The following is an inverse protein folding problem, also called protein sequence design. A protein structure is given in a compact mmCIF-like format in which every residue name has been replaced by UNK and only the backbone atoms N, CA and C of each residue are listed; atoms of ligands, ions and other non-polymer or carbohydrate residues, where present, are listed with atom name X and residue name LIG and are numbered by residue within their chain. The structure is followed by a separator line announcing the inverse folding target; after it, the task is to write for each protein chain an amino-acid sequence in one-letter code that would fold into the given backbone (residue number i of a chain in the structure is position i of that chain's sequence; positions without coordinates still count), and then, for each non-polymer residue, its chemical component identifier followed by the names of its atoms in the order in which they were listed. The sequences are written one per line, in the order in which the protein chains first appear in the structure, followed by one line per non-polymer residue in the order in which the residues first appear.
data_IF_671482480785
#
_entry.id   IF_671482480785
#
_cell.length_a   1.000
_cell.length_b   1.000
_cell.length_c   1.000
_cell.angle_alpha   90.00
_cell.angle_beta   90.00
_cell.angle_gamma   90.00
#
_symmetry.space_group_name_H-M   'P 1'
#
loop_
_entity.id
_entity.type
_entity.pdbx_description
1 polymer ?
#
# COMPACT_ATOMS: atom_id res chain seq x y z
N UNK A 1 15.95 -0.01 25.67
CA UNK A 1 16.97 0.05 25.89
C UNK A 1 16.75 1.03 24.78
N UNK A 2 18.11 2.15 23.82
CA UNK A 2 17.42 2.99 22.87
C UNK A 2 18.60 2.16 21.73
N UNK A 3 18.03 2.45 20.60
CA UNK A 3 18.29 1.11 19.72
C UNK A 3 19.24 1.84 19.06
N UNK A 4 20.66 1.54 19.13
CA UNK A 4 21.59 2.20 18.49
C UNK A 4 21.59 2.74 16.96
N UNK A 5 22.09 4.01 16.85
CA UNK A 5 21.77 4.37 14.83
C UNK A 5 22.84 3.49 14.26
N UNK A 6 22.53 3.25 13.21
CA UNK A 6 23.09 2.39 12.36
C UNK A 6 24.53 2.61 11.88
N UNK A 7 24.21 4.33 11.49
CA UNK A 7 25.92 5.06 11.08
C UNK A 7 25.38 6.24 12.36
N UNK A 8 26.40 5.48 12.77
CA UNK A 8 27.04 6.39 14.05
C UNK A 8 28.16 7.35 14.24
N UNK A 9 28.41 7.65 12.72
CA UNK A 9 29.71 8.61 12.43
C UNK A 9 28.20 9.58 11.48
N UNK A 10 27.71 10.69 11.94
CA UNK A 10 26.64 11.20 11.39
C UNK A 10 27.42 12.97 11.17
N UNK A 11 27.27 13.34 10.24
CA UNK A 11 26.82 14.97 9.88
C UNK A 11 25.94 15.59 9.82
N UNK A 12 26.40 16.85 10.56
CA UNK A 12 24.77 17.63 10.80
C UNK A 12 23.90 18.01 9.67
N UNK A 13 23.01 18.24 9.58
CA UNK A 13 21.94 18.19 8.63
C UNK A 13 22.17 17.20 6.96
N UNK A 14 22.72 16.16 7.35
CA UNK A 14 22.83 14.92 6.12
C UNK A 14 21.78 14.04 6.42
N UNK A 15 21.33 13.77 5.66
CA UNK A 15 19.86 12.96 5.82
C UNK A 15 20.80 11.47 4.75
N UNK A 16 20.42 10.35 6.45
CA UNK A 16 21.00 8.75 5.58
C UNK A 16 19.61 8.19 5.80
N UNK A 17 19.59 7.51 4.84
CA UNK A 17 18.26 6.45 4.25
C UNK A 17 19.02 5.31 3.98
N UNK A 18 18.13 4.59 5.74
CA UNK A 18 18.92 3.21 5.84
C UNK A 18 17.48 2.39 5.12
N UNK A 19 17.57 1.55 4.03
CA UNK A 19 16.72 0.78 3.46
C UNK A 19 17.41 -0.38 2.86
N UNK A 20 16.52 -1.33 2.21
CA UNK A 20 17.46 -2.88 1.66
C UNK A 20 18.53 -2.60 0.52
N UNK A 21 19.75 -3.44 0.97
CA UNK A 21 20.71 -3.57 -0.65
C UNK A 21 19.70 -3.37 -1.79
N UNK A 22 20.72 -2.93 -2.47
CA UNK A 22 20.32 -3.03 -4.23
C UNK A 22 20.12 -4.27 -4.95
N UNK A 23 19.26 -4.46 -5.51
CA UNK A 23 18.55 -5.48 -6.08
C UNK A 23 19.24 -5.27 -7.69
N UNK A 24 19.26 -7.04 -8.26
CA UNK A 24 19.49 -6.65 -9.84
C UNK A 24 18.56 -6.31 -10.90
N UNK A 25 17.39 -5.97 -10.60
CA UNK A 25 16.14 -5.17 -11.19
C UNK A 25 15.60 -4.01 -10.78
N UNK A 26 15.72 -3.88 -9.79
CA UNK A 26 15.36 -2.54 -8.97
C UNK A 26 15.84 -2.11 -8.05
N UNK A 27 15.91 -0.58 -7.68
CA UNK A 27 16.98 -0.22 -6.68
C UNK A 27 16.83 -0.74 -5.34
N UNK A 28 15.19 -1.09 -5.09
CA UNK A 28 14.99 -1.83 -3.50
C UNK A 28 13.64 -2.25 -3.76
N UNK A 29 13.62 -3.75 -2.83
CA UNK A 29 12.64 -4.78 -3.10
C UNK A 29 11.70 -4.35 -1.96
N UNK A 30 11.52 -3.00 -1.56
CA UNK A 30 10.50 -2.71 -1.19
C UNK A 30 9.90 -1.42 -1.58
N UNK A 31 8.73 -1.16 -1.97
CA UNK A 31 7.71 -0.35 -2.93
C UNK A 31 7.79 1.36 -1.81
N UNK A 32 8.02 0.91 -0.33
CA UNK A 32 8.15 2.41 0.44
C UNK A 32 9.48 2.77 -0.01
N UNK A 33 10.24 1.81 0.12
CA UNK A 33 11.76 2.34 -0.15
C UNK A 33 11.81 3.36 -1.45
N UNK A 34 11.25 2.71 -2.69
CA UNK A 34 11.25 3.14 -3.53
C UNK A 34 10.85 4.65 -3.33
N UNK A 35 9.67 4.78 -3.32
CA UNK A 35 8.57 5.76 -2.34
C UNK A 35 9.78 6.94 -1.63
N UNK A 36 10.35 6.62 -1.10
CA UNK A 36 10.65 8.00 -0.23
C UNK A 36 12.03 7.98 -0.85
N UNK A 37 12.77 7.24 -1.46
CA UNK A 37 13.97 7.38 -2.12
C UNK A 37 13.84 8.70 -3.61
N UNK A 38 12.72 8.39 -4.33
CA UNK A 38 12.21 9.14 -5.41
C UNK A 38 11.77 10.43 -5.00
N UNK A 39 10.61 10.48 -3.44
CA UNK A 39 10.68 11.77 -3.11
C UNK A 39 11.43 12.83 -2.51
N UNK A 40 12.84 11.63 -1.76
CA UNK A 40 13.65 12.91 -1.83
C UNK A 40 14.81 13.17 -3.28
N UNK A 41 14.50 12.83 -4.16
CA UNK A 41 15.03 13.12 -5.56
C UNK A 41 14.50 14.20 -5.94
N UNK A 42 13.01 13.97 -6.05
CA UNK A 42 12.55 15.33 -6.52
C UNK A 42 12.47 16.71 -5.42
N UNK A 43 12.38 16.75 -4.33
CA UNK A 43 12.82 17.60 -3.63
C UNK A 43 14.23 17.63 -3.75
N UNK A 44 15.01 17.03 -4.77
CA UNK A 44 16.75 17.53 -4.68
C UNK A 44 17.01 17.88 -3.10
N UNK A 45 16.72 16.86 -1.81
CA UNK A 45 17.59 16.76 -0.64
C UNK A 45 18.84 16.13 -0.98
N UNK A 46 19.93 16.22 -0.15
CA UNK A 46 21.46 15.44 -1.03
C UNK A 46 20.93 14.26 0.94
N UNK A 47 21.38 12.68 0.42
CA UNK A 47 21.16 11.64 1.16
C UNK A 47 22.14 10.51 0.79
N UNK A 48 22.61 10.13 1.94
CA UNK A 48 23.66 9.07 1.63
C UNK A 48 23.11 7.87 2.04
N UNK A 49 22.78 6.78 0.98
CA UNK A 49 22.28 5.56 0.47
C UNK A 49 22.61 4.19 1.78
N UNK A 50 22.28 4.09 3.21
CA UNK A 50 22.89 2.87 4.16
C UNK A 50 21.76 1.88 4.15
N UNK A 51 23.08 0.30 3.73
CA UNK A 51 22.04 -0.73 3.92
C UNK A 51 22.06 -1.38 5.11
N UNK A 52 20.71 -1.49 4.90
CA UNK A 52 20.52 -2.25 6.22
C UNK A 52 20.63 -3.51 6.63
N UNK A 53 21.09 -4.40 5.81
CA UNK A 53 21.98 -5.26 5.61
C UNK A 53 20.91 -6.71 5.89
N UNK A 54 19.29 -6.25 5.87
CA UNK A 54 18.71 -7.01 5.71
C UNK A 54 18.59 -7.39 7.18
N UNK A 55 19.36 -6.57 7.92
CA UNK A 55 19.33 -7.46 9.73
C UNK A 55 18.58 -5.36 10.19
N UNK A 56 18.49 -4.56 10.29
CA UNK A 56 18.37 -3.23 10.57
C UNK A 56 16.59 -3.11 10.31
N UNK A 57 16.32 -3.07 11.27
CA UNK A 57 14.54 -2.35 11.06
C UNK A 57 14.74 -1.23 12.28
N UNK A 58 13.52 0.01 11.85
CA UNK A 58 13.63 1.19 12.70
C UNK A 58 13.01 0.06 14.58
N UNK A 59 13.00 1.48 15.05
CA UNK A 59 12.39 1.24 16.36
C UNK A 59 10.91 0.56 16.10
N UNK A 60 10.08 0.92 15.29
CA UNK A 60 9.31 0.36 14.80
C UNK A 60 8.60 -0.74 14.25
N UNK A 61 10.12 -1.53 13.80
CA UNK A 61 10.08 -2.64 13.00
C UNK A 61 10.13 -2.19 11.36
N UNK A 62 10.08 -1.16 11.05
CA UNK A 62 9.65 -0.79 9.80
C UNK A 62 10.68 -0.13 8.66
N UNK A 63 9.98 -0.19 7.75
CA UNK A 63 11.37 -0.14 6.56
C UNK A 63 10.78 0.56 5.43
N UNK A 64 11.41 1.81 4.50
CA UNK A 64 12.73 2.24 4.96
C UNK A 64 12.83 3.27 6.44
N UNK A 65 13.66 3.73 6.94
CA UNK A 65 13.37 4.83 7.97
C UNK A 65 15.35 5.96 7.47
N UNK A 66 15.31 6.69 8.38
CA UNK A 66 16.38 7.71 8.11
C UNK A 66 16.92 8.04 9.35
N UNK A 67 17.94 8.12 9.32
CA UNK A 67 18.63 9.19 10.81
C UNK A 67 19.22 10.10 10.05
N UNK A 68 19.01 10.95 11.05
CA UNK A 68 19.09 13.25 10.55
C UNK A 68 19.27 13.82 12.05
N UNK A 69 20.62 13.97 11.92
CA UNK A 69 20.83 15.01 13.44
C UNK A 69 21.12 13.93 14.50
N UNK A 70 21.82 12.46 14.60
CA UNK A 70 21.44 11.72 15.68
C UNK A 70 20.39 11.14 16.21
N UNK A 71 18.72 11.61 15.16
CA UNK A 71 17.79 10.88 15.39
C UNK A 71 17.10 10.04 14.46
N UNK A 72 16.46 8.94 14.85
CA UNK A 72 15.84 7.99 13.93
C UNK A 72 14.57 8.45 13.88
N UNK A 73 14.15 8.83 12.60
CA UNK A 73 12.50 8.98 12.10
C UNK A 73 12.06 7.63 11.27
N UNK A 74 10.76 7.24 11.20
CA UNK A 74 10.20 6.04 10.44
C UNK A 74 8.92 6.27 10.42
N UNK A 75 8.45 5.47 9.20
CA UNK A 75 7.41 5.89 8.53
C UNK A 75 7.43 6.85 7.19
N UNK A 76 7.50 6.59 6.01
CA UNK A 76 7.84 7.16 4.96
C UNK A 76 6.80 8.42 4.70
N UNK A 77 5.92 8.56 5.43
CA UNK A 77 4.43 9.99 5.02
C UNK A 77 5.61 10.70 6.02
N UNK A 78 5.59 10.52 7.49
CA UNK A 78 6.16 11.37 8.74
C UNK A 78 7.52 11.56 8.30
N UNK A 79 8.49 10.82 7.45
CA UNK A 79 9.80 11.63 7.04
C UNK A 79 9.19 12.81 6.19
N UNK A 80 8.49 12.09 4.99
CA UNK A 80 8.58 13.09 4.12
C UNK A 80 7.84 14.37 4.50
N UNK A 81 6.55 14.43 5.85
CA UNK A 81 6.43 15.63 6.32
C UNK A 81 7.48 16.50 7.14
N UNK A 82 7.89 16.04 7.66
CA UNK A 82 9.38 16.32 8.33
C UNK A 82 10.40 16.91 7.67
N UNK A 83 10.99 16.53 6.24
CA UNK A 83 12.04 16.60 5.71
C UNK A 83 11.11 18.25 4.55
N UNK A 84 10.46 17.82 4.60
CA UNK A 84 9.63 18.89 3.27
C UNK A 84 9.48 20.38 4.80
N UNK A 85 9.17 20.30 5.60
CA UNK A 85 9.44 21.75 6.59
C UNK A 85 10.39 21.87 7.02
N UNK A 86 11.57 21.05 7.41
CA UNK A 86 12.67 21.28 8.26
C UNK A 86 13.84 21.57 7.01
N UNK A 87 13.85 21.05 5.88
CA UNK A 87 14.74 20.80 4.79
C UNK A 87 14.10 21.40 3.43
N UNK A 88 13.43 20.74 2.63
CA UNK A 88 13.62 20.97 1.50
C UNK A 88 12.31 20.13 0.92
N UNK A 89 11.19 21.03 -0.33
CA UNK A 89 10.50 19.70 -1.03
C UNK A 89 8.56 20.44 0.00
N UNK A 90 8.86 21.85 0.29
CA UNK A 90 7.51 22.02 0.78
C UNK A 90 6.31 22.28 -0.39
N UNK A 91 6.84 23.12 -1.23
CA UNK A 91 6.05 22.60 -2.65
C UNK A 91 5.72 21.45 -3.09
N UNK A 92 6.23 20.40 -3.06
CA UNK A 92 5.41 18.98 -3.25
C UNK A 92 4.42 18.49 -2.42
N UNK A 93 4.02 19.27 -0.96
CA UNK A 93 2.90 19.07 -0.51
C UNK A 93 2.47 19.89 -0.05
N UNK A 94 2.84 21.15 -0.39
CA UNK A 94 1.38 22.00 -0.09
C UNK A 94 0.68 22.51 -1.14
N UNK A 95 -0.19 21.44 -1.42
CA UNK A 95 -1.35 21.09 -2.58
C UNK A 95 -2.68 22.05 -2.42
N UNK A 96 -3.50 22.23 -2.99
CA UNK A 96 -4.98 22.63 -2.81
C UNK A 96 -6.15 22.05 -2.63
N UNK A 97 -6.93 22.53 -1.38
CA UNK A 97 -7.69 21.83 -0.82
C UNK A 97 -8.14 20.31 -1.56
N UNK A 98 -8.40 20.47 -2.64
CA UNK A 98 -8.96 19.92 -4.00
C UNK A 98 -8.02 18.46 -4.15
N UNK A 99 -6.92 18.87 -4.46
CA UNK A 99 -5.86 17.96 -4.87
C UNK A 99 -5.18 16.93 -3.54
N UNK A 100 -5.26 17.61 -2.47
CA UNK A 100 -5.08 17.29 -1.24
C UNK A 100 -6.32 16.13 -1.20
N UNK A 101 -7.38 16.52 -1.14
CA UNK A 101 -8.26 15.35 -1.33
C UNK A 101 -8.38 13.77 -2.53
N UNK A 102 -7.70 14.31 -3.43
CA UNK A 102 -7.32 13.34 -4.54
C UNK A 102 -6.26 12.55 -4.05
N UNK A 103 -5.11 13.23 -4.05
CA UNK A 103 -3.61 12.62 -3.26
C UNK A 103 -4.01 11.64 -2.21
N UNK A 104 -4.90 12.05 -1.56
CA UNK A 104 -5.04 11.17 0.00
C UNK A 104 -6.10 10.39 -0.73
N UNK A 105 -7.31 9.94 -1.61
CA UNK A 105 -7.69 8.82 -1.66
C UNK A 105 -6.88 7.86 -2.61
N UNK A 106 -5.87 8.53 -3.48
CA UNK A 106 -4.98 7.49 -4.46
C UNK A 106 -4.19 6.64 -3.68
N UNK A 107 -3.59 7.60 -1.90
CA UNK A 107 -2.63 7.24 -1.30
C UNK A 107 -3.28 6.42 -0.79
N UNK A 108 -4.44 6.28 -0.06
CA UNK A 108 -5.13 5.06 0.76
C UNK A 108 -5.17 4.05 -0.03
N UNK A 109 -6.03 3.99 -1.40
CA UNK A 109 -5.91 2.68 -2.37
C UNK A 109 -4.67 2.41 -2.49
N UNK A 110 -3.92 3.29 -2.96
CA UNK A 110 -2.52 2.20 -3.73
C UNK A 110 -1.69 1.25 -2.05
N UNK A 111 -1.48 2.50 -1.04
CA UNK A 111 -0.64 1.99 0.14
C UNK A 111 -1.42 1.07 0.32
N UNK A 112 -2.91 1.49 1.16
CA UNK A 112 -3.39 0.15 2.00
C UNK A 112 -4.22 -1.03 1.62
N UNK A 113 -4.33 -0.42 0.19
CA UNK A 113 -5.27 -1.86 -0.85
C UNK A 113 -4.63 -2.38 -1.54
N UNK A 114 -3.90 -2.01 -2.27
CA UNK A 114 -3.42 -2.29 -3.88
C UNK A 114 -2.18 -3.05 -3.48
N UNK A 115 -1.44 -2.68 -1.98
CA UNK A 115 -0.09 -2.94 -1.66
C UNK A 115 -0.14 -4.10 -0.81
N UNK A 116 -1.14 -4.40 -0.59
CA UNK A 116 -1.62 -5.40 0.32
C UNK A 116 -2.10 -6.69 -0.83
N UNK A 117 -3.06 -6.97 -2.22
CA UNK A 117 -2.62 -7.00 -2.79
C UNK A 117 -1.60 -7.51 -3.85
N UNK A 118 -0.39 -7.18 -3.45
CA UNK A 118 0.69 -7.40 -4.12
C UNK A 118 1.78 -7.96 -3.53
N UNK A 119 1.64 -7.72 -1.99
CA UNK A 119 2.33 -9.03 -1.03
C UNK A 119 1.55 -10.29 -0.85
N UNK A 120 0.22 -9.93 -0.64
CA UNK A 120 -1.47 -11.10 -1.05
C UNK A 120 -0.71 -12.18 -2.02
N UNK A 121 -0.19 -11.48 -3.42
CA UNK A 121 -0.04 -12.24 -4.54
C UNK A 121 1.09 -12.70 -4.63
N UNK A 122 2.43 -12.14 -3.82
CA UNK A 122 3.71 -12.60 -3.51
C UNK A 122 3.49 -13.89 -2.91
N UNK A 123 3.19 -13.82 -1.64
CA UNK A 123 2.78 -15.16 -0.86
C UNK A 123 1.96 -16.06 -1.14
N UNK A 124 1.12 -15.42 -2.05
CA UNK A 124 0.70 -16.79 -2.62
C UNK A 124 1.40 -17.51 -3.57
N UNK A 125 2.34 -16.82 -4.21
CA UNK A 125 3.49 -17.59 -4.93
C UNK A 125 4.39 -18.42 -4.24
N UNK A 126 4.17 -18.22 -3.17
CA UNK A 126 5.08 -18.66 -2.00
C UNK A 126 4.28 -19.65 -1.25
N UNK A 127 3.15 -20.61 -1.29
CA UNK A 127 2.76 -22.14 -0.92
C UNK A 127 1.66 -22.38 -1.98
N UNK A 128 1.95 -23.56 -2.66
CA UNK A 128 1.08 -24.61 -3.41
C UNK A 128 -0.38 -24.83 -2.15
N UNK A 129 -1.45 -24.39 -2.76
CA UNK A 129 -2.64 -25.40 -2.00
C UNK A 129 -3.41 -25.53 -1.07
N UNK A 130 -4.45 -24.86 -1.39
CA UNK A 130 -5.72 -24.96 0.14
C UNK A 130 -5.75 -23.63 1.17
N UNK A 131 -6.28 -22.39 0.83
CA UNK A 131 -6.31 -21.62 1.52
C UNK A 131 -7.46 -21.56 1.98
N UNK A 132 -7.92 -21.54 3.19
CA UNK A 132 -9.49 -21.30 4.31
C UNK A 132 -9.39 -19.33 3.79
N UNK A 133 -10.87 -19.22 3.54
CA UNK A 133 -11.53 -17.30 3.45
C UNK A 133 -11.58 -16.75 4.48
N UNK A 134 -11.34 -15.70 4.57
CA UNK A 134 -10.92 -14.96 5.33
C UNK A 134 -11.12 -13.25 5.42
N UNK A 135 -11.21 -12.18 6.39
CA UNK A 135 -11.99 -11.13 6.40
C UNK A 135 -11.72 -10.31 4.98
N UNK A 136 -10.66 -10.31 4.57
CA UNK A 136 -10.44 -9.97 3.33
C UNK A 136 -10.83 -10.23 2.26
N UNK A 137 -11.60 -11.41 1.88
CA UNK A 137 -12.27 -11.95 0.69
C UNK A 137 -13.96 -11.16 0.83
N UNK A 138 -13.93 -11.33 2.52
CA UNK A 138 -15.17 -10.56 2.45
C UNK A 138 -15.57 -9.17 2.04
N UNK A 139 -14.77 -8.05 2.20
CA UNK A 139 -14.70 -6.94 2.52
C UNK A 139 -14.06 -6.47 0.78
N UNK A 140 -13.42 -7.47 -0.02
CA UNK A 140 -12.93 -7.50 -1.31
C UNK A 140 -14.28 -7.78 -2.44
N UNK A 141 -15.09 -8.91 -1.96
CA UNK A 141 -16.34 -9.02 -2.07
C UNK A 141 -17.09 -7.58 -2.25
N UNK A 142 -17.32 -7.32 -1.09
CA UNK A 142 -18.31 -6.06 -0.83
C UNK A 142 -17.97 -4.71 -2.24
N UNK A 143 -16.51 -4.83 -1.99
CA UNK A 143 -16.40 -3.72 -3.29
C UNK A 143 -16.50 -3.73 -4.53
N UNK A 144 -15.92 -4.94 -5.00
CA UNK A 144 -16.28 -5.54 -6.02
C UNK A 144 -17.77 -5.76 -6.54
N UNK A 145 -18.44 -5.87 -5.99
CA UNK A 145 -19.93 -6.68 -5.79
C UNK A 145 -21.07 -5.43 -6.37
N UNK A 146 -20.17 -4.05 -5.80
CA UNK A 146 -20.69 -2.98 -6.55
C UNK A 146 -20.45 -2.68 -7.18
N UNK A 147 -19.35 -2.71 -8.15
CA UNK A 147 -18.86 -2.61 -9.42
C UNK A 147 -19.67 -3.42 -10.07
N UNK A 148 -19.61 -4.54 -10.23
CA UNK A 148 -19.93 -5.72 -11.32
C UNK A 148 -21.58 -5.78 -10.85
N UNK A 149 -22.18 -5.59 -9.78
CA UNK A 149 -23.96 -6.36 -9.95
C UNK A 149 -24.52 -5.02 -10.20
N UNK A 150 -24.04 -3.60 -9.57
CA UNK A 150 -24.84 -2.59 -9.82
C UNK A 150 -24.92 -1.33 -10.93
N UNK A 151 -25.28 -0.88 -11.22
CA UNK A 151 -25.20 0.69 -11.94
C UNK A 151 -24.79 1.82 -11.59
N UNK A 152 -24.14 1.88 -10.80
CA UNK A 152 -23.78 3.13 -10.09
C UNK A 152 -22.56 3.86 -10.66
N UNK A 153 -21.53 2.73 -11.32
CA UNK A 153 -20.22 3.18 -11.75
C UNK A 153 -20.14 3.15 -13.35
N UNK A 154 -19.39 4.34 -14.23
CA UNK A 154 -19.21 3.93 -15.20
C UNK A 154 -18.90 2.95 -16.04
N UNK A 155 -19.78 2.24 -17.05
CA UNK A 155 -19.50 0.99 -17.89
C UNK A 155 -18.57 0.99 -18.48
N UNK A 156 -17.10 1.91 -18.17
CA UNK A 156 -15.54 1.54 -19.03
C UNK A 156 -14.87 0.98 -17.98
N UNK A 157 -15.28 1.84 -16.24
CA UNK A 157 -14.46 0.65 -14.94
C UNK A 157 -15.35 -0.58 -14.92
N UNK A 158 -16.77 -1.01 -15.39
CA UNK A 158 -16.83 -2.45 -15.41
C UNK A 158 -16.17 -3.42 -16.59
N UNK A 159 -15.77 -2.28 -17.86
CA UNK A 159 -15.30 -3.59 -18.95
C UNK A 159 -14.00 -3.51 -18.42
N UNK A 160 -13.37 -2.89 -18.32
CA UNK A 160 -11.55 -2.64 -17.72
C UNK A 160 -11.80 -3.77 -16.90
N UNK A 161 -12.45 -3.82 -15.52
CA UNK A 161 -11.97 -4.81 -14.67
C UNK A 161 -12.37 -6.10 -15.97
N UNK A 162 -13.46 -6.11 -16.19
CA UNK A 162 -13.64 -7.51 -17.44
C UNK A 162 -12.51 -8.04 -18.08
N UNK A 163 -11.79 -6.92 -18.75
CA UNK A 163 -10.85 -7.50 -19.77
C UNK A 163 -9.68 -7.63 -19.38
N UNK A 164 -9.57 -6.84 -17.87
CA UNK A 164 -7.73 -7.16 -17.46
C UNK A 164 -7.77 -7.99 -16.26
N UNK A 165 -8.92 -7.82 -15.31
CA UNK A 165 -8.67 -8.54 -13.92
C UNK A 165 -9.72 -9.41 -13.87
N UNK A 166 -9.07 -10.87 -14.56
CA UNK A 166 -10.06 -11.72 -14.43
C UNK A 166 -10.14 -12.76 -13.10
N UNK A 167 -9.06 -12.99 -12.63
CA UNK A 167 -8.90 -13.33 -11.09
C UNK A 167 -9.53 -12.33 -10.36
N UNK A 168 -10.00 -11.27 -10.32
CA UNK A 168 -10.97 -10.53 -8.93
C UNK A 168 -12.47 -10.75 -9.32
N UNK A 169 -12.44 -11.41 -11.26
CA UNK A 169 -14.02 -12.27 -11.29
C UNK A 169 -14.15 -12.55 -10.63
N UNK A 170 -13.32 -13.94 -10.98
CA UNK A 170 -13.18 -15.31 -10.25
C UNK A 170 -13.07 -15.26 -8.91
N UNK A 171 -12.55 -14.66 -8.03
CA UNK A 171 -12.51 -14.23 -6.75
C UNK A 171 -14.15 -14.06 -6.41
N UNK A 172 -14.40 -12.80 -6.77
CA UNK A 172 -16.28 -12.54 -6.47
C UNK A 172 -16.95 -13.50 -6.82
N UNK A 173 -16.78 -14.05 -7.76
CA UNK A 173 -17.97 -15.10 -8.19
C UNK A 173 -17.95 -16.17 -7.37
N UNK A 174 -16.48 -16.41 -7.05
CA UNK A 174 -16.47 -17.75 -5.90
C UNK A 174 -17.16 -17.19 -4.82
N UNK A 175 -16.62 -16.65 -3.92
CA UNK A 175 -17.79 -15.59 -2.59
C UNK A 175 -19.20 -15.67 -2.71
N UNK A 176 -19.52 -15.25 -3.76
CA UNK A 176 -20.95 -15.01 -4.49
C UNK A 176 -21.64 -16.10 -4.40
N UNK A 177 -20.85 -17.51 -4.84
CA UNK A 177 -21.29 -18.96 -4.99
C UNK A 177 -21.32 -19.62 -3.95
N UNK A 178 -20.13 -19.38 -2.41
CA UNK A 178 -20.09 -19.99 -1.64
C UNK A 178 -20.85 -19.26 -0.78
N UNK A 179 -21.72 -18.64 -0.45
CA UNK A 179 -21.58 -17.65 0.62
C UNK A 179 -22.83 -16.87 0.47
N UNK A 180 -23.65 -16.41 -0.61
CA UNK A 180 -24.96 -15.99 -0.97
C UNK A 180 -25.63 -16.94 -2.27
N UNK A 181 -26.15 -18.18 -1.57
CA UNK A 181 -26.33 -19.40 -2.55
C UNK A 181 -28.21 -18.35 -2.99
N UNK A 182 -28.58 -17.59 -2.60
CA UNK A 182 -30.24 -17.18 -2.37
C UNK A 182 -29.92 -16.10 -2.80
N UNK A 183 -28.36 -15.01 -3.43
CA UNK A 183 -28.78 -14.37 -4.24
C UNK A 183 -29.42 -13.51 -5.18
N UNK A 184 -29.73 -14.02 -6.17
CA UNK A 184 -30.90 -14.00 -6.65
C UNK A 184 -32.39 -13.74 -6.42
N UNK A 185 -32.74 -14.48 -4.78
CA UNK A 185 -34.14 -14.49 -4.43
C UNK A 185 -34.05 -12.81 -3.63
N UNK A 186 -32.80 -12.64 -3.23
CA UNK A 186 -32.81 -11.41 -2.36
C UNK A 186 -32.79 -10.09 -3.38
N UNK A 187 -32.11 -10.35 -4.56
CA UNK A 187 -32.53 -9.36 -5.58
C UNK A 187 -33.66 -9.64 -6.11
N UNK A 188 -35.14 -10.28 -6.04
CA UNK A 188 -35.93 -10.29 -6.94
C UNK A 188 -37.02 -9.71 -5.77
N UNK A 189 -36.90 -10.22 -4.59
CA UNK A 189 -37.85 -10.22 -3.58
C UNK A 189 -37.17 -8.77 -2.50
N UNK A 190 -36.14 -8.31 -2.93
CA UNK A 190 -35.88 -7.13 -1.89
C UNK A 190 -36.43 -7.34 -0.07
N UNK A 191 -36.55 -8.42 0.04
CA UNK A 191 -36.82 -8.78 1.65
C UNK A 191 -35.66 -9.11 2.18
N UNK A 192 -35.57 -8.70 3.59
CA UNK A 192 -34.30 -9.20 4.33
C UNK A 192 -34.52 -10.48 4.84
N UNK A 193 -35.46 -11.67 4.97
CA UNK A 193 -35.94 -12.72 5.23
C UNK A 193 -35.39 -14.01 4.56
N UNK A 194 -34.55 -13.92 3.52
CA UNK A 194 -34.85 -14.68 2.56
C UNK A 194 -33.47 -15.86 3.45
N UNK A 195 -33.53 -16.88 3.07
CA UNK A 195 -33.57 -18.48 3.68
C UNK A 195 -31.89 -18.87 3.04
N UNK A 196 -30.72 -17.99 3.49
CA UNK A 196 -29.16 -18.62 2.92
C UNK A 196 -28.63 -20.33 3.46
N UNK A 197 -29.67 -20.43 3.91
CA UNK A 197 -29.30 -21.98 4.94
C UNK A 197 -30.51 -22.27 5.39
#
# INVERSE_FOLDING_TARGET
MPQKLVKSEWEQDKVYLIQFPRTGCLPSPSPYSLKLETWLRMAGIDYENVSNEFKHMSKRGQQPFIELNGEQISDTSIIIDILADKVKGKELTELSTLDKAKEHAFYTLIEHHLTLLGFYSRSQSFKWGKRSICLIDATLFGHLAEILYTPQFTKEIKEYIETNAQNLIAHSNRIKVLYWPDWEEIGQSLKMDTKWR
#
